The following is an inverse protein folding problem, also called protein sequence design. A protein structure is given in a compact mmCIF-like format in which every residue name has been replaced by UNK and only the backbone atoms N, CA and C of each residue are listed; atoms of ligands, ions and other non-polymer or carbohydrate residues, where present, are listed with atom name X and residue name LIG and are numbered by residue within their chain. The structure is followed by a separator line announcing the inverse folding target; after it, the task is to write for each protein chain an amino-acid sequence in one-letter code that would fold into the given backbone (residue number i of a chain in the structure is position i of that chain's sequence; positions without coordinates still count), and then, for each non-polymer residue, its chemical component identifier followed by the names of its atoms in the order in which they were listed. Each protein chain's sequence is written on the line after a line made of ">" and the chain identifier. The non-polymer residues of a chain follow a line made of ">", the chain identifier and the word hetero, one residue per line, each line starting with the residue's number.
data_IF_871603267001
#
_entry.id   IF_871603267001
#
_cell.length_a   1.000
_cell.length_b   1.000
_cell.length_c   1.000
_cell.angle_alpha   90.00
_cell.angle_beta   90.00
_cell.angle_gamma   90.00
#
_symmetry.space_group_name_H-M   'P 1'
#
loop_
_entity.id
_entity.type
_entity.pdbx_description
1 polymer ?
#
# COMPACT_ATOMS: atom_id res chain seq x y z
N UNK A 1 2.47 0.51 11.91
CA UNK A 1 3.23 0.13 13.05
C UNK A 1 2.96 0.81 14.20
N UNK A 2 2.77 0.13 15.53
CA UNK A 2 2.16 1.03 16.86
C UNK A 2 3.00 2.41 16.61
N UNK A 3 1.64 3.51 17.12
CA UNK A 3 2.58 4.77 17.66
C UNK A 3 3.97 4.80 17.89
N UNK A 4 4.40 4.25 19.50
CA UNK A 4 5.56 4.48 20.13
C UNK A 4 6.22 3.26 18.82
N UNK A 5 5.86 2.85 17.89
CA UNK A 5 7.40 1.88 17.41
C UNK A 5 8.10 3.57 16.17
N UNK A 6 9.39 3.74 16.78
CA UNK A 6 9.71 5.07 15.88
C UNK A 6 10.62 4.76 15.00
N UNK A 7 11.49 3.26 15.23
CA UNK A 7 12.75 2.77 14.25
C UNK A 7 12.03 2.15 12.90
N UNK A 8 10.96 2.07 12.81
CA UNK A 8 10.87 1.23 11.47
C UNK A 8 10.39 1.88 10.17
N UNK A 9 11.46 2.91 9.42
CA UNK A 9 10.74 3.80 8.72
C UNK A 9 10.84 3.34 6.78
N UNK A 10 11.85 2.21 6.87
CA UNK A 10 11.75 1.99 5.74
C UNK A 10 11.91 -0.11 5.67
N UNK A 11 11.31 -1.02 4.93
CA UNK A 11 11.14 -2.37 4.60
C UNK A 11 12.66 -3.00 5.24
N UNK A 12 13.92 -1.77 4.98
CA UNK A 12 15.22 -2.73 5.37
C UNK A 12 15.24 -2.88 6.84
N UNK A 13 14.75 -1.93 8.03
CA UNK A 13 14.95 -1.64 9.38
C UNK A 13 14.02 -3.52 9.89
N UNK A 14 13.07 -4.20 8.76
CA UNK A 14 12.73 -5.57 9.50
C UNK A 14 13.40 -6.40 9.46
N UNK A 15 14.37 -6.76 8.70
CA UNK A 15 15.47 -8.11 8.92
C UNK A 15 16.60 -7.18 10.04
N UNK A 16 17.23 -6.10 9.50
CA UNK A 16 17.95 -5.57 10.73
C UNK A 16 17.71 -5.75 12.01
N UNK A 17 16.59 -4.80 12.27
CA UNK A 17 16.06 -5.16 13.76
C UNK A 17 15.41 -6.45 14.31
N UNK A 18 15.33 -7.20 13.43
CA UNK A 18 14.54 -8.39 13.68
C UNK A 18 13.02 -8.36 13.65
N UNK A 19 12.47 -7.59 12.91
CA UNK A 19 11.06 -7.03 13.74
C UNK A 19 10.25 -7.69 12.68
N UNK A 20 8.93 -8.35 13.23
CA UNK A 20 8.21 -9.24 13.22
C UNK A 20 7.16 -8.60 11.65
N UNK A 21 7.54 -8.87 10.88
CA UNK A 21 6.01 -8.47 9.75
C UNK A 21 4.62 -9.53 9.73
N UNK A 22 3.59 -8.90 9.83
CA UNK A 22 2.32 -9.74 9.89
C UNK A 22 2.71 -10.56 8.37
N UNK A 23 2.62 -12.38 8.71
CA UNK A 23 2.30 -12.88 7.47
C UNK A 23 1.35 -12.53 6.49
N UNK A 24 1.97 -12.24 5.27
CA UNK A 24 0.75 -12.36 3.64
C UNK A 24 0.79 -13.73 3.43
N UNK A 25 -0.39 -14.23 2.86
CA UNK A 25 -0.68 -15.02 2.19
C UNK A 25 -0.26 -14.87 0.72
N UNK A 26 0.29 -15.69 -0.07
CA UNK A 26 1.04 -16.06 -1.58
C UNK A 26 -0.07 -15.74 -2.42
N UNK A 27 -1.19 -15.44 -2.71
CA UNK A 27 -2.16 -14.94 -3.31
C UNK A 27 -2.38 -13.56 -2.98
N UNK A 28 -1.91 -12.98 -2.07
CA UNK A 28 -2.22 -11.54 -1.69
C UNK A 28 -0.97 -10.63 -2.47
N UNK A 29 -2.12 -9.54 -3.20
CA UNK A 29 -0.67 -8.67 -3.96
C UNK A 29 0.31 -8.17 -3.02
N UNK A 30 0.46 -7.70 -1.94
CA UNK A 30 1.21 -7.39 -0.85
C UNK A 30 2.69 -8.31 -0.74
N UNK A 31 1.88 -9.64 -0.92
CA UNK A 31 3.38 -10.70 -0.80
C UNK A 31 3.96 -10.47 -1.96
N UNK A 32 3.61 -9.81 -3.00
CA UNK A 32 4.65 -9.54 -4.11
C UNK A 32 5.22 -8.21 -4.23
N UNK A 33 5.21 -7.36 -3.27
CA UNK A 33 5.86 -6.35 -2.74
C UNK A 33 7.31 -7.14 -2.03
N UNK A 34 7.25 -7.36 -1.04
CA UNK A 34 7.83 -8.19 -0.10
C UNK A 34 9.06 -9.05 -0.61
N UNK A 35 8.50 -10.32 -1.58
CA UNK A 35 8.98 -10.93 -2.79
C UNK A 35 9.98 -10.27 -3.48
N UNK A 36 10.00 -9.05 -4.18
CA UNK A 36 10.40 -7.68 -5.15
C UNK A 36 11.51 -7.18 -3.90
N UNK A 37 11.45 -6.96 -2.86
CA UNK A 37 12.42 -6.24 -2.55
C UNK A 37 13.45 -7.66 -1.64
N UNK A 38 12.75 -9.04 -1.51
CA UNK A 38 14.04 -9.79 -0.68
C UNK A 38 14.60 -10.15 -2.18
N UNK A 39 14.30 -10.35 -3.46
CA UNK A 39 14.86 -10.18 -4.57
C UNK A 39 16.14 -9.36 -4.97
N UNK A 40 15.86 -8.35 -4.51
CA UNK A 40 17.00 -7.18 -4.81
C UNK A 40 17.59 -7.05 -3.66
N UNK A 41 17.22 -7.59 -2.82
CA UNK A 41 17.76 -6.99 -1.28
C UNK A 41 18.55 -9.00 -0.55
N UNK A 42 19.75 -9.45 -1.38
CA UNK A 42 20.01 -11.04 -0.73
C UNK A 42 20.80 -10.16 0.00
N UNK A 43 20.19 -11.31 1.41
CA UNK A 43 21.28 -11.38 2.31
C UNK A 43 20.60 -10.27 3.46
N UNK A 44 19.56 -9.98 3.18
CA UNK A 44 18.72 -8.73 3.96
C UNK A 44 17.07 -9.14 3.76
N UNK A 45 16.88 -10.21 3.62
CA UNK A 45 15.64 -10.66 3.51
C UNK A 45 14.70 -10.75 4.67
N UNK A 46 13.37 -10.17 4.32
CA UNK A 46 12.04 -10.06 5.53
C UNK A 46 11.92 -11.68 5.33
N UNK A 47 11.56 -12.24 6.29
CA UNK A 47 10.95 -13.65 6.57
C UNK A 47 9.42 -13.62 5.91
N UNK A 48 9.31 -13.69 5.25
CA UNK A 48 7.75 -14.45 4.62
C UNK A 48 7.29 -15.32 4.98
N UNK A 49 6.21 -15.40 6.24
CA UNK A 49 5.45 -16.56 6.82
C UNK A 49 4.71 -16.89 6.16
N UNK A 50 4.21 -17.98 5.54
CA UNK A 50 3.22 -18.09 4.71
C UNK A 50 2.05 -18.77 6.25
N UNK A 51 0.41 -17.93 6.22
CA UNK A 51 -0.05 -17.92 6.85
C UNK A 51 -1.63 -18.17 5.61
N UNK A 52 -2.80 -18.49 6.64
CA UNK A 52 -4.45 -18.66 6.43
C UNK A 52 -4.71 -17.11 5.85
N UNK A 53 -5.63 -17.16 5.08
CA UNK A 53 -6.46 -15.70 5.24
C UNK A 53 -6.66 -15.25 6.45
N UNK A 54 -5.80 -13.80 6.29
CA UNK A 54 -6.38 -12.87 7.35
C UNK A 54 -7.09 -11.73 7.01
N UNK A 55 -8.53 -11.39 8.23
CA UNK A 55 -9.11 -10.24 7.67
C UNK A 55 -8.20 -9.02 8.05
N UNK A 56 -8.58 -7.74 7.41
CA UNK A 56 -7.67 -6.47 7.26
C UNK A 56 -7.61 -6.36 9.25
N UNK A 57 -8.68 -5.86 9.62
CA UNK A 57 -8.72 -5.79 10.97
C UNK A 57 -7.98 -6.69 11.88
N UNK A 58 -8.31 -7.90 12.10
CA UNK A 58 -6.99 -8.64 12.82
C UNK A 58 -5.72 -8.78 12.50
N UNK A 59 -5.28 -8.50 11.33
CA UNK A 59 -3.92 -8.13 10.95
C UNK A 59 -4.07 -6.53 11.50
N UNK A 60 -4.41 -5.84 11.29
CA UNK A 60 -3.95 -4.34 12.47
C UNK A 60 -4.35 -4.30 13.85
N UNK A 61 -5.09 -5.35 14.30
CA UNK A 61 -5.00 -5.84 16.22
C UNK A 61 -4.08 -6.38 16.11
N UNK A 62 -3.18 -7.44 15.30
CA UNK A 62 -1.97 -8.11 15.67
C UNK A 62 -0.85 -6.78 15.82
N UNK A 63 -0.96 -6.05 15.02
CA UNK A 63 0.02 -5.09 15.42
C UNK A 63 0.09 -4.18 16.10
N UNK A 64 -0.95 -3.88 16.41
CA UNK A 64 -1.63 -3.10 17.60
C UNK A 64 -1.77 -3.55 18.77
N UNK A 65 -1.64 -5.26 18.97
CA UNK A 65 -1.76 -6.25 20.69
C UNK A 65 0.00 -6.26 21.00
N UNK A 66 0.71 -6.05 19.86
CA UNK A 66 2.14 -5.93 19.90
C UNK A 66 2.82 -7.45 19.43
N UNK A 67 1.83 -8.31 18.93
CA UNK A 67 1.75 -9.93 18.29
C UNK A 67 3.16 -9.65 16.95
N UNK A 68 3.15 -8.67 16.21
CA UNK A 68 3.55 -8.43 15.57
C UNK A 68 4.22 -6.85 14.94
N UNK A 69 5.02 -6.31 14.99
CA UNK A 69 5.65 -5.12 15.00
C UNK A 69 5.34 -4.29 13.45
N UNK A 70 4.57 -4.64 12.37
CA UNK A 70 4.31 -4.18 11.02
C UNK A 70 3.58 -5.36 10.65
N UNK A 71 2.47 -4.47 9.93
CA UNK A 71 1.96 -4.66 8.78
C UNK A 71 2.24 -3.66 7.22
N UNK A 72 2.06 -4.37 6.28
CA UNK A 72 1.74 -3.54 4.97
C UNK A 72 0.79 -3.04 4.36
N UNK A 73 0.09 -2.38 4.39
CA UNK A 73 -1.52 -2.16 4.01
C UNK A 73 -1.57 -0.71 3.61
N UNK A 74 -2.24 -0.50 2.52
CA UNK A 74 -2.77 0.94 1.91
C UNK A 74 -3.12 1.57 2.84
N UNK A 75 -2.69 3.32 2.34
CA UNK A 75 -2.81 4.10 3.50
C UNK A 75 -4.52 4.59 4.09
N UNK A 76 -5.38 4.39 2.99
CA UNK A 76 -6.38 4.28 3.07
C UNK A 76 -7.44 3.57 4.05
N UNK A 77 -6.50 2.11 4.47
CA UNK A 77 -7.35 0.38 5.14
C UNK A 77 -6.75 1.25 6.24
N UNK A 78 -5.37 2.06 6.92
CA UNK A 78 -4.96 2.76 7.90
C UNK A 78 -5.95 3.61 8.52
N UNK A 79 -5.96 4.73 7.82
CA UNK A 79 -6.99 5.41 8.57
C UNK A 79 -8.60 5.24 8.48
N UNK A 80 -8.82 4.51 7.69
CA UNK A 80 -10.32 3.83 8.27
C UNK A 80 -10.11 2.59 9.35
N UNK A 81 -9.16 2.02 9.51
CA UNK A 81 -9.40 0.57 10.31
C UNK A 81 -9.08 1.23 11.91
N UNK A 82 -7.99 2.37 12.13
CA UNK A 82 -7.65 3.06 13.18
C UNK A 82 -8.57 3.65 13.45
N UNK A 83 -9.75 4.10 12.63
CA UNK A 83 -11.41 5.10 13.48
C UNK A 83 -12.29 4.23 13.83
N UNK A 84 -12.26 3.39 12.71
CA UNK A 84 -13.39 2.25 13.14
C UNK A 84 -13.27 1.06 14.41
N UNK A 85 -12.10 0.53 14.92
CA UNK A 85 -11.29 0.03 15.53
C UNK A 85 -10.75 0.64 16.97
N UNK A 86 -10.93 1.77 17.09
CA UNK A 86 -10.28 2.71 17.72
C UNK A 86 -8.94 2.22 18.08
N UNK A 87 -7.86 2.00 16.81
CA UNK A 87 -6.65 1.85 16.99
C UNK A 87 -5.77 2.76 16.89
N UNK A 88 -4.77 2.66 17.65
CA UNK A 88 -3.43 3.90 17.37
C UNK A 88 -2.72 3.33 17.13
N UNK A 89 -2.61 3.33 15.54
CA UNK A 89 -1.46 2.71 14.84
C UNK A 89 -0.68 4.14 13.99
N UNK A 90 0.38 3.53 12.98
CA UNK A 90 0.67 4.78 12.39
C UNK A 90 1.35 4.56 11.17
N UNK A 91 1.12 4.92 10.21
CA UNK A 91 2.42 4.83 8.50
C UNK A 91 3.48 4.92 9.23
N UNK A 92 4.86 4.02 8.23
CA UNK A 92 6.09 4.67 7.74
C UNK A 92 6.17 5.50 7.02
N UNK A 93 7.30 5.46 6.30
CA UNK A 93 7.26 5.96 4.99
C UNK A 93 6.82 5.29 4.17
N UNK A 94 6.19 5.62 2.87
CA UNK A 94 5.49 4.44 2.09
C UNK A 94 7.00 3.53 1.57
N UNK A 95 6.45 2.57 1.28
CA UNK A 95 7.49 1.25 0.55
C UNK A 95 6.69 0.92 -0.95
N UNK A 96 6.53 1.88 -1.31
CA UNK A 96 5.73 1.23 -2.72
C UNK A 96 4.35 2.46 -3.04
N UNK A 97 4.17 2.79 -4.30
CA UNK A 97 3.11 3.26 -4.97
C UNK A 97 2.66 2.50 -5.80
N UNK A 98 1.40 2.37 -5.73
CA UNK A 98 0.37 1.14 -6.57
C UNK A 98 -0.58 2.34 -7.36
N UNK A 99 -1.16 2.03 -8.55
CA UNK A 99 -2.09 2.79 -9.26
C UNK A 99 -3.36 2.45 -8.82
N UNK A 100 -3.92 3.12 -8.66
CA UNK A 100 -5.46 2.50 -8.54
C UNK A 100 -6.33 3.18 -10.18
N UNK A 101 -7.09 1.80 -10.39
CA UNK A 101 -7.14 1.84 -11.91
C UNK A 101 -9.01 1.56 -11.63
N UNK A 102 -9.48 1.92 -12.77
CA UNK A 102 -10.94 1.71 -13.17
C UNK A 102 -10.86 0.24 -13.84
N UNK A 103 -12.10 -0.48 -13.76
CA UNK A 103 -11.71 -2.31 -14.12
C UNK A 103 -12.79 -2.05 -15.19
N UNK A 104 -12.83 -2.58 -16.39
CA UNK A 104 -13.94 -2.33 -17.82
C UNK A 104 -14.05 -3.85 -17.90
N UNK A 105 -15.21 -4.28 -18.35
CA UNK A 105 -15.61 -5.55 -19.03
C UNK A 105 -14.60 -5.46 -20.28
N UNK A 106 -14.13 -6.52 -20.65
CA UNK A 106 -13.24 -7.21 -21.70
C UNK A 106 -13.86 -6.36 -22.77
N UNK A 107 -14.77 -6.43 -23.36
CA UNK A 107 -15.81 -5.73 -24.35
C UNK A 107 -16.24 -4.04 -23.93
N UNK A 108 -16.14 -3.25 -22.95
CA UNK A 108 -16.20 -2.29 -23.12
C UNK A 108 -16.03 -1.19 -23.40
N UNK A 109 -17.36 -0.57 -24.19
CA UNK A 109 -17.48 0.52 -25.48
C UNK A 109 -15.46 1.42 -24.98
N UNK A 110 -14.87 1.31 -26.12
CA UNK A 110 -13.33 2.00 -25.99
C UNK A 110 -13.71 4.06 -26.12
N UNK A 111 -15.17 4.28 -26.37
CA UNK A 111 -15.04 5.71 -26.61
C UNK A 111 -15.79 6.09 -24.78
N UNK A 112 -16.06 5.00 -23.72
CA UNK A 112 -16.35 5.33 -22.58
C UNK A 112 -14.80 5.10 -21.77
N UNK A 113 -13.97 4.17 -22.19
CA UNK A 113 -12.64 4.16 -22.15
C UNK A 113 -11.87 5.55 -22.28
N UNK A 114 -12.01 6.07 -23.40
CA UNK A 114 -11.17 7.27 -23.54
C UNK A 114 -12.17 8.70 -22.31
N UNK A 115 -13.27 8.66 -22.78
CA UNK A 115 -14.12 9.78 -22.41
C UNK A 115 -12.99 9.81 -20.17
N UNK A 116 -13.27 8.42 -19.67
CA UNK A 116 -12.62 8.24 -18.34
C UNK A 116 -11.47 8.74 -17.84
N UNK A 117 -10.43 8.04 -19.32
CA UNK A 117 -9.16 8.42 -18.97
C UNK A 117 -8.46 10.32 -19.11
N UNK A 118 -9.68 10.61 -20.21
CA UNK A 118 -8.98 11.84 -19.99
C UNK A 118 -9.72 12.64 -19.23
N UNK A 119 -11.13 12.22 -18.57
CA UNK A 119 -11.36 13.18 -17.27
C UNK A 119 -10.18 13.06 -16.10
N UNK A 120 -9.98 11.88 -16.07
CA UNK A 120 -8.47 11.69 -15.37
C UNK A 120 -7.40 12.04 -15.18
N UNK A 121 -7.16 12.10 -16.73
CA UNK A 121 -5.73 13.15 -17.06
C UNK A 121 -5.68 14.24 -16.45
N UNK A 122 -7.07 14.87 -16.70
CA UNK A 122 -7.64 16.68 -16.57
C UNK A 122 -7.57 16.94 -14.99
N UNK A 123 -8.14 15.87 -14.07
CA UNK A 123 -8.43 15.81 -12.66
C UNK A 123 -7.09 15.84 -11.98
N UNK A 124 -5.79 15.26 -12.57
CA UNK A 124 -4.35 14.86 -12.31
C UNK A 124 -3.70 16.25 -12.60
N UNK A 125 -4.12 16.58 -13.90
CA UNK A 125 -3.12 18.24 -14.29
C UNK A 125 -3.58 19.02 -13.56
N UNK A 126 -4.57 19.27 -12.87
CA UNK A 126 -5.55 20.76 -12.50
C UNK A 126 -5.25 20.52 -10.97
N UNK A 127 -4.66 19.25 -10.21
CA UNK A 127 -4.27 18.76 -8.88
C UNK A 127 -5.66 19.14 -7.86
N UNK A 128 -6.84 18.32 -8.84
CA UNK A 128 -7.70 18.29 -8.01
C UNK A 128 -7.70 16.74 -7.07
N UNK A 129 -6.99 15.85 -8.22
CA UNK A 129 -6.65 14.56 -7.32
C UNK A 129 -5.69 14.56 -6.09
N UNK A 130 -4.91 15.53 -6.30
CA UNK A 130 -3.39 15.85 -5.20
C UNK A 130 -4.00 16.37 -3.72
N UNK A 131 -5.76 17.31 -4.13
CA UNK A 131 -6.63 17.94 -3.26
C UNK A 131 -7.85 16.54 -2.41
N UNK A 132 -7.96 15.70 -3.47
CA UNK A 132 -8.28 14.74 -2.76
C UNK A 132 -7.69 13.94 -2.17
N UNK A 133 -6.41 13.39 -2.48
CA UNK A 133 -5.37 12.35 -1.86
C UNK A 133 -5.27 13.34 -0.08
N UNK A 134 -5.09 14.97 -0.14
CA UNK A 134 -4.22 15.46 1.57
C UNK A 134 -6.08 15.49 2.09
N UNK A 135 -7.31 15.29 1.40
CA UNK A 135 -8.23 15.02 2.39
C UNK A 135 -8.37 13.81 2.74
N UNK A 136 -8.51 13.01 2.21
CA UNK A 136 -8.75 11.32 2.33
C UNK A 136 -7.64 10.63 2.77
N UNK A 137 -6.09 11.05 2.67
CA UNK A 137 -5.04 9.94 3.49
C UNK A 137 -4.28 10.88 4.20
N UNK A 138 -4.24 12.21 4.08
CA UNK A 138 -3.67 13.13 4.64
C UNK A 138 -2.37 13.23 4.38
N UNK A 139 -2.02 12.72 3.13
CA UNK A 139 -0.87 13.24 2.01
C UNK A 139 -1.32 13.13 0.85
N UNK A 140 -0.20 13.74 0.37
CA UNK A 140 -0.21 14.32 -1.66
C UNK A 140 0.19 13.00 -2.04
N UNK A 141 0.03 11.79 -2.93
CA UNK A 141 0.51 10.61 -3.25
C UNK A 141 0.77 10.82 -4.64
N UNK A 142 0.27 11.97 -5.11
CA UNK A 142 1.32 12.40 -6.58
C UNK A 142 2.28 13.21 -6.41
N UNK A 143 2.61 13.46 -5.29
CA UNK A 143 4.02 14.29 -5.32
C UNK A 143 5.16 13.24 -3.79
N UNK A 144 5.13 12.52 -3.58
CA UNK A 144 5.15 10.97 -3.02
C UNK A 144 6.85 10.60 -3.81
N UNK A 145 7.60 10.41 -3.16
CA UNK A 145 9.18 10.19 -4.00
C UNK A 145 8.76 8.45 -4.93
N UNK A 146 9.08 9.01 -6.49
CA UNK A 146 8.90 7.90 -7.31
C UNK A 146 6.97 7.90 -7.79
N UNK A 147 6.28 9.11 -7.32
CA UNK A 147 5.04 8.92 -7.96
C UNK A 147 5.09 9.31 -9.16
N UNK A 148 5.84 10.38 -9.99
CA UNK A 148 6.32 10.22 -11.31
C UNK A 148 6.79 8.74 -12.17
N UNK A 149 7.41 8.03 -11.41
CA UNK A 149 7.55 6.45 -12.14
C UNK A 149 6.62 5.91 -11.79
N UNK A 150 5.26 5.63 -11.46
CA UNK A 150 4.39 5.39 -11.76
C UNK A 150 3.75 4.94 -12.74
N UNK A 151 3.57 3.57 -13.38
CA UNK A 151 2.94 3.41 -14.59
C UNK A 151 1.51 2.63 -14.36
N UNK A 152 0.56 3.15 -14.76
CA UNK A 152 -0.68 2.39 -15.39
C UNK A 152 0.00 1.31 -16.76
N UNK A 153 -0.22 0.02 -16.08
CA UNK A 153 0.20 -0.98 -17.41
C UNK A 153 -1.45 -0.90 -18.01
N UNK A 154 -1.30 -0.14 -19.25
CA UNK A 154 -2.60 -0.41 -20.19
C UNK A 154 -2.21 -2.27 -21.22
N UNK A 155 -1.45 -2.78 -21.19
CA UNK A 155 -0.67 -3.79 -22.04
C UNK A 155 -1.59 -5.01 -21.25
N UNK A 156 -2.91 -5.13 -21.28
CA UNK A 156 -3.93 -6.27 -21.04
C UNK A 156 -4.26 -6.88 -22.06
N UNK A 157 -3.77 -6.93 -23.19
CA UNK A 157 -3.84 -8.08 -24.55
C UNK A 157 -2.68 -9.48 -24.29
#
# INVERSE_FOLDING_TARGET
>A
MRNNENDIHTLGILPAGKKKLVPIHTSDARYTVIDNYNKKHPGQQINLQPNGEQSAADIFKAVASGEYDAAIYPIGALLALNKALNLNLKASESVGLFPNVYLYKKNADPKLIEAVDKELAALKKDGTLAELSRKWYDEDVYALPGAENVKVNTDWE
#
